data_IF_289121628675
#
_entry.id   IF_289121628675
#
_cell.length_a   1.000
_cell.length_b   1.000
_cell.length_c   1.000
_cell.angle_alpha   90.00
_cell.angle_beta   90.00
_cell.angle_gamma   90.00
#
_symmetry.space_group_name_H-M   'P 1'
#
loop_
_entity.id
_entity.type
_entity.pdbx_description
1 polymer ?
#
# COMPACT_ATOMS: atom_id res chain seq x y z
N UNK A 1 -14.55 -14.22 -16.82
CA UNK A 1 -13.61 -15.37 -16.44
C UNK A 1 -12.53 -14.70 -17.10
N UNK A 2 -12.33 -14.69 -18.12
CA UNK A 2 -11.24 -14.01 -19.08
C UNK A 2 -10.73 -13.52 -18.67
N UNK A 3 -11.12 -12.13 -18.38
CA UNK A 3 -10.88 -10.52 -17.76
C UNK A 3 -10.48 -10.20 -16.45
N UNK A 4 -10.25 -11.52 -15.68
CA UNK A 4 -9.81 -11.46 -14.16
C UNK A 4 -8.57 -12.03 -14.51
N UNK A 5 -8.44 -13.17 -15.08
CA UNK A 5 -7.44 -13.52 -15.63
C UNK A 5 -6.12 -12.66 -16.05
N UNK A 6 -6.74 -11.76 -17.10
CA UNK A 6 -5.72 -11.07 -17.84
C UNK A 6 -5.03 -10.36 -17.12
N UNK A 7 -5.95 -9.59 -16.01
CA UNK A 7 -5.34 -8.57 -14.97
C UNK A 7 -4.26 -9.64 -14.46
N UNK A 8 -4.57 -10.53 -14.03
CA UNK A 8 -3.43 -11.55 -13.26
C UNK A 8 -2.33 -11.47 -13.72
N UNK A 9 -2.58 -12.07 -15.66
CA UNK A 9 -1.12 -11.85 -15.80
C UNK A 9 -0.49 -10.82 -15.96
N UNK A 10 -1.37 -9.35 -16.44
CA UNK A 10 -0.53 -8.41 -16.40
C UNK A 10 0.65 -7.94 -15.39
N UNK A 11 0.17 -8.59 -14.32
CA UNK A 11 1.03 -8.64 -13.03
C UNK A 11 2.25 -9.14 -12.59
N UNK A 12 3.06 -9.81 -14.39
CA UNK A 12 3.75 -10.71 -14.06
C UNK A 12 4.98 -10.17 -15.41
N UNK A 13 4.67 -9.23 -16.05
CA UNK A 13 5.91 -8.78 -16.85
C UNK A 13 6.68 -7.44 -15.75
N UNK A 14 7.88 -8.10 -15.02
CA UNK A 14 8.79 -7.78 -14.57
C UNK A 14 10.05 -8.07 -15.22
N UNK A 15 10.37 -7.29 -16.16
CA UNK A 15 11.62 -6.74 -16.80
C UNK A 15 12.56 -6.51 -15.89
N UNK A 16 13.39 -7.63 -15.80
CA UNK A 16 15.40 -8.00 -15.54
C UNK A 16 15.72 -6.60 -15.53
N UNK A 17 15.67 -6.01 -14.06
CA UNK A 17 16.20 -4.69 -13.70
C UNK A 17 17.83 -5.48 -13.22
N UNK A 18 18.84 -4.51 -13.55
CA UNK A 18 19.87 -4.64 -12.66
C UNK A 18 20.03 -4.65 -11.51
N UNK A 19 20.93 -4.86 -10.99
CA UNK A 19 21.06 -5.08 -9.26
C UNK A 19 21.46 -3.72 -8.83
N UNK A 20 20.66 -2.84 -8.34
CA UNK A 20 21.14 -1.95 -7.99
C UNK A 20 21.19 -2.20 -6.71
N UNK A 21 22.61 -1.06 -5.77
CA UNK A 21 22.63 -1.14 -4.30
C UNK A 21 21.49 -1.45 -4.03
N UNK A 22 21.44 -2.20 -2.80
CA UNK A 22 20.44 -1.78 -1.65
C UNK A 22 20.73 -0.70 -0.74
N UNK A 23 19.19 -0.14 -0.93
CA UNK A 23 19.50 1.51 -0.18
C UNK A 23 19.23 1.62 1.06
N UNK A 24 20.31 2.22 1.74
CA UNK A 24 20.35 2.24 3.12
C UNK A 24 19.10 3.19 3.48
N UNK A 25 18.91 4.04 2.93
CA UNK A 25 17.79 4.53 3.26
C UNK A 25 16.84 4.74 1.88
N UNK A 26 15.48 5.23 1.65
CA UNK A 26 14.97 5.51 0.49
C UNK A 26 15.18 6.25 -0.23
N UNK A 27 15.05 6.73 -1.57
CA UNK A 27 15.09 8.06 -2.13
C UNK A 27 14.28 8.99 -1.64
N UNK A 28 14.79 10.27 -1.99
CA UNK A 28 13.34 11.54 -1.16
C UNK A 28 12.22 11.27 -2.45
N UNK A 29 12.49 10.88 -3.86
CA UNK A 29 11.00 10.26 -4.40
C UNK A 29 10.14 9.34 -3.58
N UNK A 30 10.88 8.36 -3.31
CA UNK A 30 10.15 6.87 -2.43
C UNK A 30 9.67 7.46 -1.22
N UNK A 31 10.45 8.06 -0.39
CA UNK A 31 10.01 8.73 0.98
C UNK A 31 8.61 9.45 0.67
N UNK A 32 8.80 10.53 -0.03
CA UNK A 32 8.13 11.27 -0.49
C UNK A 32 6.48 10.70 -0.52
N UNK A 33 6.68 9.64 -1.06
CA UNK A 33 5.33 8.71 -2.21
C UNK A 33 4.80 7.75 -0.90
N UNK A 34 5.94 6.80 0.04
CA UNK A 34 5.60 6.77 1.02
C UNK A 34 4.88 7.04 2.12
N UNK A 35 5.43 8.24 2.58
CA UNK A 35 4.56 9.06 3.39
C UNK A 35 3.07 9.64 3.07
N UNK A 36 3.11 10.26 1.37
CA UNK A 36 1.84 10.64 1.69
C UNK A 36 0.61 9.53 1.42
N UNK A 37 1.23 8.54 0.46
CA UNK A 37 0.24 7.36 0.73
C UNK A 37 -0.09 6.80 2.33
N UNK A 38 0.93 6.88 3.27
CA UNK A 38 0.41 6.82 4.87
C UNK A 38 0.05 7.32 5.35
N UNK A 39 -0.06 8.74 5.04
CA UNK A 39 -1.16 9.42 6.00
C UNK A 39 -2.23 9.80 5.52
N UNK A 40 -2.38 9.20 4.22
CA UNK A 40 -3.84 9.44 3.17
C UNK A 40 -4.61 8.37 3.91
N UNK A 41 -4.03 7.30 4.00
CA UNK A 41 -4.53 5.89 4.03
C UNK A 41 -4.70 5.64 5.90
N UNK A 42 -4.54 6.71 6.81
CA UNK A 42 -4.18 6.26 7.82
C UNK A 42 -5.48 6.78 7.93
N UNK A 43 -5.10 8.52 7.73
CA UNK A 43 -7.08 8.95 7.59
C UNK A 43 -8.27 8.16 7.30
N UNK A 44 -8.08 7.65 5.82
CA UNK A 44 -9.18 6.78 5.58
C UNK A 44 -9.45 5.80 6.17
N UNK A 45 -8.67 4.96 6.88
CA UNK A 45 -8.81 3.54 7.92
C UNK A 45 -9.47 4.65 9.29
N UNK A 46 -9.41 5.46 9.83
CA UNK A 46 -9.57 5.64 10.69
C UNK A 46 -10.82 6.44 10.79
N UNK A 47 -11.76 7.16 9.23
CA UNK A 47 -13.21 7.03 8.50
C UNK A 47 -13.63 6.09 9.21
N UNK A 48 -13.20 4.41 8.57
CA UNK A 48 -13.36 3.37 8.26
C UNK A 48 -14.06 2.58 10.10
N UNK A 49 -12.62 2.81 11.13
CA UNK A 49 -13.31 2.42 12.24
C UNK A 49 -14.23 3.95 12.97
N UNK A 50 -14.27 5.05 12.33
CA UNK A 50 -15.58 5.43 12.72
C UNK A 50 -17.10 5.46 12.41
N UNK A 51 -17.06 4.98 10.78
CA UNK A 51 -18.44 4.67 10.43
C UNK A 51 -19.02 3.34 10.87
N UNK A 52 -17.96 2.61 11.90
CA UNK A 52 -18.35 1.22 12.10
C UNK A 52 -19.39 1.13 13.34
N UNK A 53 -20.64 0.33 13.44
CA UNK A 53 -21.07 0.18 14.88
C UNK A 53 -20.46 0.37 15.60
N UNK A 54 -20.77 0.72 17.02
CA UNK A 54 -20.05 0.93 18.31
C UNK A 54 -19.20 -0.40 18.97
N UNK A 55 -19.78 -1.26 18.87
CA UNK A 55 -19.80 -2.38 19.26
C UNK A 55 -19.19 -3.03 18.29
N UNK A 56 -18.55 -2.98 16.86
CA UNK A 56 -17.64 -3.67 15.99
C UNK A 56 -16.61 -2.85 15.87
N UNK A 57 -16.36 -1.14 16.42
CA UNK A 57 -15.07 -0.44 16.29
C UNK A 57 -13.68 -1.49 16.72
N UNK A 58 -13.92 -1.88 17.77
CA UNK A 58 -12.31 -2.49 18.18
C UNK A 58 -12.17 -3.89 17.22
N UNK A 59 -13.02 -4.14 16.63
CA UNK A 59 -12.83 -4.98 15.72
C UNK A 59 -12.09 -4.79 14.55
N UNK A 60 -13.05 -3.60 14.41
CA UNK A 60 -12.77 -2.72 12.78
C UNK A 60 -10.83 -2.47 12.84
N UNK A 61 -10.85 -1.96 13.93
CA UNK A 61 -9.40 -1.29 14.51
C UNK A 61 -8.24 -1.94 14.60
N UNK A 62 -8.49 -3.27 14.90
CA UNK A 62 -7.93 -4.46 14.65
C UNK A 62 -7.36 -4.97 13.26
N UNK A 63 -8.34 -4.82 12.49
CA UNK A 63 -8.79 -5.43 10.84
C UNK A 63 -7.60 -3.76 10.18
N UNK A 64 -7.58 -2.72 10.48
CA UNK A 64 -7.08 -1.51 10.04
C UNK A 64 -5.65 -1.22 10.26
N UNK A 65 -5.60 -1.60 11.38
CA UNK A 65 -3.98 -1.88 11.95
C UNK A 65 -3.40 -3.12 11.12
N UNK A 66 -4.37 -4.16 10.95
CA UNK A 66 -3.45 -5.31 9.99
C UNK A 66 -3.24 -4.99 9.02
N UNK A 67 -4.03 -3.93 8.11
CA UNK A 67 -3.32 -3.48 7.05
C UNK A 67 -2.54 -2.66 7.05
N UNK A 68 -2.17 -1.75 7.39
CA UNK A 68 -1.08 -1.21 8.01
C UNK A 68 0.03 -1.97 8.14
N UNK A 69 0.49 -3.21 9.21
CA UNK A 69 1.43 -3.96 9.17
C UNK A 69 1.78 -4.65 7.69
N UNK A 70 0.61 -5.13 7.33
CA UNK A 70 0.73 -5.87 5.70
C UNK A 70 1.52 -4.48 4.62
N UNK A 71 0.87 -3.58 4.50
CA UNK A 71 1.66 -2.79 3.82
C UNK A 71 2.91 -2.53 4.44
N UNK A 72 3.68 -2.77 5.82
CA UNK A 72 4.88 -1.70 6.14
C UNK A 72 5.50 -3.18 5.53
N UNK A 73 5.05 -4.67 5.74
CA UNK A 73 5.92 -5.99 5.69
C UNK A 73 6.21 -5.69 3.67
N UNK A 74 5.04 -5.42 3.06
CA UNK A 74 5.18 -5.19 1.49
C UNK A 74 6.84 -4.07 0.87
N UNK A 75 6.59 -2.73 1.89
CA UNK A 75 7.72 -1.76 1.79
C UNK A 75 8.95 -2.42 2.23
N UNK A 76 8.93 -2.77 3.56
CA UNK A 76 10.24 -3.40 3.84
C UNK A 76 10.79 -4.82 2.92
N UNK A 77 9.72 -5.72 2.39
CA UNK A 77 10.63 -6.62 0.86
C UNK A 77 11.06 -5.72 -0.22
N UNK A 78 10.42 -4.56 -0.85
CA UNK A 78 10.61 -3.87 -1.49
C UNK A 78 12.41 -3.04 -1.50
N UNK A 79 12.29 -2.98 0.21
CA UNK A 79 13.57 -1.83 0.26
C UNK A 79 14.92 -3.34 0.37
N UNK A 80 14.17 -4.55 0.74
CA UNK A 80 15.46 -5.25 1.02
C UNK A 80 15.81 -5.69 -0.36
N UNK A 81 15.41 -5.66 -1.60
CA UNK A 81 15.33 -5.94 -2.91
C UNK A 81 16.18 -4.54 -3.50
N UNK A 82 16.19 -3.66 -3.24
CA UNK A 82 16.30 -2.70 -3.69
C UNK A 82 15.42 -1.84 -4.73
N UNK A 83 14.23 -2.22 -4.93
CA UNK A 83 13.06 -2.23 -5.75
C UNK A 83 12.47 -1.05 -5.74
N UNK A 84 13.09 0.70 -5.24
CA UNK A 84 12.03 1.59 -5.40
C UNK A 84 10.99 1.86 -5.82
N UNK A 85 11.13 0.92 -7.39
CA UNK A 85 9.76 1.57 -8.37
C UNK A 85 8.87 0.83 -7.55
N UNK A 86 8.99 -0.28 -6.99
CA UNK A 86 8.05 -1.38 -6.66
C UNK A 86 7.88 -0.74 -5.72
N UNK A 87 8.21 -0.30 -4.47
CA UNK A 87 8.07 0.68 -2.96
C UNK A 87 7.12 1.83 -3.79
N UNK A 88 7.37 2.94 -4.69
CA UNK A 88 6.39 4.01 -5.33
C UNK A 88 5.22 3.17 -6.06
N UNK A 89 5.26 2.12 -6.61
CA UNK A 89 3.63 1.26 -7.60
C UNK A 89 2.93 1.26 -5.77
N UNK A 90 4.05 0.27 -5.07
CA UNK A 90 3.19 0.15 -3.62
C UNK A 90 2.22 1.66 -2.79
N UNK A 91 2.80 2.29 -3.28
CA UNK A 91 2.42 3.58 -2.19
C UNK A 91 1.21 4.19 -3.39
N UNK A 92 1.43 4.12 -4.43
CA UNK A 92 0.31 4.71 -5.59
C UNK A 92 -0.81 4.05 -5.09
N UNK A 93 -0.95 2.53 -5.48
CA UNK A 93 -2.28 1.79 -5.55
C UNK A 93 -2.89 1.96 -3.94
N UNK A 94 -1.63 2.09 -2.79
CA UNK A 94 -2.56 2.10 -1.25
C UNK A 94 -3.25 3.56 -1.28
N UNK A 95 -2.61 4.43 -1.96
CA UNK A 95 -3.43 6.06 -2.44
C UNK A 95 -4.35 5.75 -3.20
N UNK A 96 -4.67 5.43 -4.06
CA UNK A 96 -5.64 4.90 -4.86
C UNK A 96 -6.90 4.64 -3.58
N UNK A 97 -6.24 3.66 -3.25
CA UNK A 97 -7.78 2.73 -2.15
C UNK A 97 -7.82 3.49 -1.17
N UNK A 98 -7.20 4.60 -0.36
CA UNK A 98 -7.54 5.51 0.26
C UNK A 98 -8.78 6.76 -0.34
N UNK A 99 -8.42 6.76 -1.39
CA UNK A 99 -9.40 7.64 -2.31
C UNK A 99 -11.02 6.60 -2.41
N UNK A 100 -10.62 5.34 -2.68
CA UNK A 100 -11.79 5.02 -2.96
C UNK A 100 -12.70 4.56 -1.12
N UNK A 101 -11.93 4.84 -0.21
CA UNK A 101 -12.29 4.84 0.93
C UNK A 101 -13.43 5.77 1.01
N UNK A 102 -12.89 6.84 0.79
CA UNK A 102 -13.36 8.22 0.87
C UNK A 102 -14.95 8.45 -0.07
N UNK A 103 -14.17 8.13 -1.54
CA UNK A 103 -15.58 8.07 -2.01
C UNK A 103 -17.05 6.51 -1.50
N UNK A 104 -16.56 5.93 -0.66
CA UNK A 104 -17.63 5.30 -0.01
C UNK A 104 -18.24 5.61 1.25
N UNK A 105 -17.55 6.32 2.20
CA UNK A 105 -17.55 6.34 3.67
C UNK A 105 -18.73 7.52 3.73
#
# INVERSE_FOLDING_TARGET
>A
MAKILLLVSLLLYITIAEAAPIPAEWSATASKSINAMKLKLAKALDEVVLAAPPPKRSEVKKATTGHMKTIDTLLAKARATGDEKKAIRIASSYEEAADLIFSII
#
